data_IF_522841282138
#
_entry.id   IF_522841282138
#
_cell.length_a   1.000
_cell.length_b   1.000
_cell.length_c   1.000
_cell.angle_alpha   90.00
_cell.angle_beta   90.00
_cell.angle_gamma   90.00
#
_symmetry.space_group_name_H-M   'P 1'
#
loop_
_entity.id
_entity.type
_entity.pdbx_description
1 polymer ?
#
# COMPACT_ATOMS: atom_id res chain seq x y z
N UNK A 1 38.36 -9.57 -68.94
CA UNK A 1 37.60 -10.17 -70.13
C UNK A 1 36.44 -9.64 -69.84
N UNK A 2 36.06 -9.48 -71.79
CA UNK A 2 35.11 -9.03 -72.74
C UNK A 2 33.96 -9.68 -72.03
N UNK A 3 32.81 -9.46 -71.65
CA UNK A 3 31.72 -10.36 -71.29
C UNK A 3 30.81 -10.84 -72.41
N UNK A 4 31.06 -12.25 -72.24
CA UNK A 4 30.44 -13.09 -73.93
C UNK A 4 28.34 -12.21 -74.29
N UNK A 5 27.73 -11.80 -72.71
CA UNK A 5 26.77 -11.26 -72.55
C UNK A 5 26.28 -10.80 -73.88
N UNK A 6 27.56 -9.99 -75.14
CA UNK A 6 26.74 -9.70 -76.06
C UNK A 6 27.06 -10.32 -77.44
N UNK A 7 26.99 -11.93 -76.65
CA UNK A 7 26.90 -13.05 -78.23
C UNK A 7 26.03 -12.76 -78.78
N UNK A 8 26.55 -12.95 -80.36
CA UNK A 8 24.46 -13.73 -80.75
C UNK A 8 23.72 -15.01 -80.25
N UNK A 9 22.80 -14.71 -80.37
CA UNK A 9 21.81 -15.83 -79.73
C UNK A 9 22.25 -17.25 -80.34
N UNK A 10 23.10 -17.25 -81.40
CA UNK A 10 23.01 -18.78 -82.33
C UNK A 10 24.32 -19.09 -81.21
N UNK A 11 25.40 -18.05 -81.16
CA UNK A 11 26.78 -18.45 -80.26
C UNK A 11 26.33 -18.91 -78.92
N UNK A 12 25.70 -17.98 -78.33
CA UNK A 12 24.78 -18.76 -76.54
C UNK A 12 24.37 -19.83 -77.03
N UNK A 13 23.15 -20.23 -77.85
CA UNK A 13 22.88 -21.22 -78.10
C UNK A 13 24.17 -22.97 -78.10
N UNK A 14 25.01 -22.55 -79.00
CA UNK A 14 26.27 -23.13 -78.93
C UNK A 14 26.80 -23.59 -77.56
N UNK A 15 27.22 -22.64 -77.22
CA UNK A 15 27.76 -22.67 -75.98
C UNK A 15 26.90 -23.59 -74.78
N UNK A 16 25.74 -23.39 -75.12
CA UNK A 16 24.42 -24.16 -74.20
C UNK A 16 24.76 -25.47 -74.08
N UNK A 17 24.49 -26.33 -75.85
CA UNK A 17 24.78 -27.38 -76.49
C UNK A 17 25.69 -27.93 -76.38
N UNK A 18 26.90 -27.38 -76.34
CA UNK A 18 28.43 -28.09 -76.33
C UNK A 18 28.83 -28.06 -74.89
N UNK A 19 27.84 -27.65 -73.59
CA UNK A 19 28.50 -28.17 -72.28
C UNK A 19 29.63 -27.34 -71.73
N UNK A 20 29.97 -26.10 -72.57
CA UNK A 20 31.24 -25.14 -72.49
C UNK A 20 31.73 -24.38 -71.15
N UNK A 21 30.22 -23.73 -70.85
CA UNK A 21 30.66 -23.30 -69.52
C UNK A 21 31.04 -24.45 -68.09
N UNK A 22 30.39 -25.66 -68.62
CA UNK A 22 30.51 -26.43 -67.49
C UNK A 22 32.05 -27.60 -67.81
N UNK A 23 32.35 -27.35 -69.23
CA UNK A 23 34.10 -27.55 -69.45
C UNK A 23 35.06 -26.27 -69.04
N UNK A 24 34.91 -25.24 -68.91
CA UNK A 24 35.85 -24.34 -68.23
C UNK A 24 35.58 -23.97 -67.23
N UNK A 25 34.62 -24.75 -66.54
CA UNK A 25 34.34 -24.97 -65.00
C UNK A 25 35.24 -26.18 -64.33
N UNK A 26 35.35 -26.68 -64.95
CA UNK A 26 36.21 -28.42 -64.44
C UNK A 26 37.50 -27.84 -64.82
N UNK A 27 37.87 -27.20 -65.89
CA UNK A 27 39.39 -27.34 -66.08
C UNK A 27 39.70 -26.13 -65.03
N UNK A 28 39.14 -25.01 -65.04
CA UNK A 28 39.45 -23.67 -63.83
C UNK A 28 39.25 -24.04 -62.68
N UNK A 29 38.39 -24.78 -62.25
CA UNK A 29 38.84 -25.60 -60.82
C UNK A 29 39.72 -26.24 -60.66
N UNK A 30 40.45 -27.56 -61.64
CA UNK A 30 41.67 -28.13 -61.42
C UNK A 30 43.06 -27.11 -61.58
N UNK A 31 43.26 -26.30 -62.37
CA UNK A 31 43.77 -25.12 -62.06
C UNK A 31 44.08 -24.42 -60.92
N UNK A 32 43.08 -24.26 -60.43
CA UNK A 32 42.99 -23.26 -59.19
C UNK A 32 43.50 -24.39 -57.60
N UNK A 33 43.18 -25.40 -58.01
CA UNK A 33 43.67 -26.30 -56.94
C UNK A 33 44.88 -27.02 -57.01
N UNK A 34 45.18 -27.28 -58.03
CA UNK A 34 46.39 -28.62 -58.29
C UNK A 34 47.34 -27.67 -58.86
N UNK A 35 47.84 -26.27 -58.90
CA UNK A 35 48.78 -25.27 -59.25
C UNK A 35 49.70 -25.62 -60.10
N UNK A 36 49.55 -26.43 -61.10
CA UNK A 36 50.56 -27.08 -61.72
C UNK A 36 52.25 -25.83 -62.31
N UNK A 37 53.07 -26.64 -62.22
CA UNK A 37 53.92 -25.39 -62.71
C UNK A 37 53.71 -25.30 -64.11
N UNK A 38 53.57 -26.15 -65.28
CA UNK A 38 53.23 -25.66 -66.46
C UNK A 38 51.64 -25.89 -66.62
N UNK A 39 50.61 -24.88 -66.82
CA UNK A 39 49.38 -25.02 -66.55
C UNK A 39 48.82 -25.35 -68.27
N UNK A 40 49.59 -24.78 -69.18
CA UNK A 40 49.19 -25.41 -70.55
C UNK A 40 49.16 -26.80 -70.62
N UNK A 41 50.22 -27.48 -70.33
CA UNK A 41 50.63 -29.10 -70.53
C UNK A 41 49.63 -29.69 -70.07
N UNK A 42 49.11 -28.87 -68.25
CA UNK A 42 48.07 -29.95 -67.78
C UNK A 42 46.78 -29.79 -68.04
N UNK A 43 46.74 -28.51 -68.79
CA UNK A 43 45.28 -28.19 -69.59
C UNK A 43 45.04 -29.21 -70.62
N UNK A 44 45.96 -29.19 -71.92
CA UNK A 44 45.98 -29.87 -73.17
C UNK A 44 45.67 -31.24 -72.64
N UNK A 45 46.37 -31.93 -71.16
CA UNK A 45 46.48 -33.77 -70.72
C UNK A 45 44.56 -33.50 -70.46
N UNK A 46 43.95 -32.49 -69.68
CA UNK A 46 42.56 -32.35 -68.78
C UNK A 46 42.00 -32.38 -69.73
N UNK A 47 42.15 -31.85 -71.04
CA UNK A 47 41.36 -31.61 -72.60
C UNK A 47 40.80 -32.98 -73.06
N UNK A 48 42.14 -33.39 -73.34
CA UNK A 48 42.40 -35.06 -73.97
C UNK A 48 41.80 -35.37 -73.65
N UNK A 49 41.99 -36.08 -71.59
CA UNK A 49 41.28 -36.75 -70.73
C UNK A 49 39.38 -36.50 -71.16
N UNK A 50 39.08 -34.89 -70.72
CA UNK A 50 37.63 -35.03 -71.34
C UNK A 50 37.62 -35.26 -72.53
N UNK A 51 37.90 -35.46 -73.12
CA UNK A 51 37.18 -35.83 -74.92
C UNK A 51 37.22 -37.58 -75.02
N UNK A 52 37.97 -38.26 -74.44
CA UNK A 52 38.15 -39.72 -74.01
C UNK A 52 36.64 -40.10 -73.55
N UNK A 53 36.56 -39.67 -72.30
CA UNK A 53 35.28 -39.38 -71.45
C UNK A 53 34.34 -39.29 -71.80
N UNK A 54 34.14 -38.35 -72.55
CA UNK A 54 32.67 -37.76 -72.99
C UNK A 54 31.94 -36.64 -72.25
N UNK A 55 31.02 -35.74 -72.21
CA UNK A 55 31.19 -34.45 -72.00
C UNK A 55 29.75 -34.85 -71.02
N UNK A 56 29.52 -35.94 -71.04
CA UNK A 56 27.67 -36.55 -70.65
C UNK A 56 28.16 -37.20 -68.81
N UNK A 57 29.50 -36.99 -69.05
CA UNK A 57 30.25 -37.63 -67.71
C UNK A 57 30.55 -36.40 -66.70
N UNK A 58 31.19 -35.39 -67.68
CA UNK A 58 31.68 -34.11 -67.00
C UNK A 58 31.21 -33.93 -65.58
N UNK A 59 32.12 -34.04 -64.84
CA UNK A 59 31.48 -33.20 -63.39
C UNK A 59 32.72 -32.13 -62.78
N UNK A 60 32.11 -31.00 -62.28
CA UNK A 60 33.07 -29.86 -61.99
C UNK A 60 34.20 -30.33 -61.16
N UNK A 61 34.70 -31.12 -60.40
CA UNK A 61 35.94 -31.87 -60.02
C UNK A 61 36.38 -33.32 -61.01
N UNK A 62 36.62 -33.44 -61.74
CA UNK A 62 37.05 -34.19 -62.61
C UNK A 62 38.46 -33.73 -62.99
N UNK A 63 38.83 -32.66 -63.16
CA UNK A 63 40.10 -32.22 -62.99
C UNK A 63 40.99 -32.20 -62.11
N UNK A 64 40.47 -32.41 -60.57
CA UNK A 64 41.25 -32.23 -59.75
C UNK A 64 41.21 -33.69 -58.79
N UNK A 65 42.53 -33.90 -58.34
CA UNK A 65 43.13 -35.32 -58.13
C UNK A 65 42.06 -35.50 -56.84
N UNK A 66 42.00 -36.64 -56.60
CA UNK A 66 41.03 -37.43 -55.67
C UNK A 66 41.25 -37.14 -54.11
N UNK A 67 42.61 -36.86 -53.75
CA UNK A 67 43.27 -36.10 -53.01
C UNK A 67 43.21 -34.89 -52.15
N UNK A 68 43.00 -34.17 -53.75
CA UNK A 68 42.95 -32.55 -52.99
C UNK A 68 41.87 -31.81 -53.36
N UNK A 69 40.51 -32.65 -53.67
CA UNK A 69 38.91 -32.32 -53.60
C UNK A 69 38.93 -31.60 -52.58
N UNK A 70 38.01 -29.96 -52.88
CA UNK A 70 37.51 -29.02 -51.95
C UNK A 70 36.34 -29.69 -51.32
N UNK A 71 36.21 -29.38 -50.29
CA UNK A 71 34.91 -29.69 -49.54
C UNK A 71 33.60 -29.15 -50.21
N UNK A 72 34.33 -27.87 -50.71
CA UNK A 72 33.01 -26.91 -51.21
C UNK A 72 33.42 -26.64 -52.35
N UNK A 73 32.51 -26.47 -53.64
CA UNK A 73 32.66 -26.18 -55.11
C UNK A 73 33.00 -24.33 -55.15
N UNK A 74 34.28 -24.30 -55.51
CA UNK A 74 34.54 -22.92 -55.15
C UNK A 74 34.26 -22.24 -56.31
N UNK A 75 33.85 -22.29 -57.42
CA UNK A 75 33.36 -21.81 -58.67
C UNK A 75 31.81 -22.35 -58.70
N UNK A 76 30.66 -21.07 -58.55
CA UNK A 76 29.48 -21.12 -58.41
C UNK A 76 29.33 -21.37 -59.94
N UNK A 77 28.55 -22.41 -60.20
CA UNK A 77 27.79 -22.47 -61.76
C UNK A 77 27.07 -21.60 -62.02
N UNK A 78 26.58 -20.71 -61.42
CA UNK A 78 25.81 -19.15 -61.92
C UNK A 78 26.93 -18.46 -62.62
N UNK A 79 28.23 -18.52 -62.04
CA UNK A 79 28.91 -17.26 -62.20
C UNK A 79 29.35 -17.60 -63.86
N UNK A 80 29.91 -18.70 -64.27
CA UNK A 80 29.95 -18.90 -65.77
C UNK A 80 28.72 -18.70 -66.77
N UNK A 81 27.42 -19.28 -66.22
CA UNK A 81 26.39 -19.15 -66.78
C UNK A 81 26.19 -17.69 -67.16
N UNK A 82 26.46 -16.83 -65.97
CA UNK A 82 26.55 -15.52 -66.31
C UNK A 82 27.38 -15.04 -66.90
N UNK A 83 28.76 -15.23 -66.99
CA UNK A 83 29.76 -14.89 -67.90
C UNK A 83 29.53 -15.31 -69.49
N UNK A 84 28.91 -16.54 -69.51
CA UNK A 84 28.59 -16.87 -70.95
C UNK A 84 26.90 -16.10 -71.89
N UNK A 85 26.78 -15.13 -70.68
CA UNK A 85 24.83 -14.20 -71.14
C UNK A 85 23.86 -15.45 -71.23
N UNK A 86 24.02 -16.58 -70.21
CA UNK A 86 22.85 -17.98 -70.56
C UNK A 86 21.75 -17.62 -69.30
N UNK A 87 21.90 -16.71 -68.67
CA UNK A 87 21.20 -15.93 -67.57
C UNK A 87 20.28 -15.08 -67.79
N UNK A 88 18.87 -15.74 -67.79
CA UNK A 88 18.12 -14.77 -68.67
C UNK A 88 17.13 -13.77 -67.66
N UNK A 89 17.52 -13.55 -66.20
CA UNK A 89 17.16 -13.11 -65.49
C UNK A 89 17.82 -11.55 -65.18
N UNK A 90 18.72 -11.13 -65.29
CA UNK A 90 19.62 -9.93 -65.34
C UNK A 90 18.76 -8.73 -65.60
N UNK A 91 17.88 -7.64 -64.72
CA UNK A 91 17.20 -6.80 -65.16
C UNK A 91 16.39 -6.24 -66.50
N UNK A 92 15.17 -6.38 -66.07
CA UNK A 92 14.59 -6.48 -67.42
C UNK A 92 14.25 -4.21 -67.37
N UNK A 93 13.97 -3.82 -68.11
CA UNK A 93 13.69 -2.65 -68.68
C UNK A 93 12.71 -1.76 -67.85
N UNK A 94 11.66 -2.89 -67.18
CA UNK A 94 10.59 -2.45 -65.94
C UNK A 94 10.85 -2.10 -64.95
N UNK A 95 11.84 -3.47 -64.43
CA UNK A 95 12.68 -2.89 -63.12
C UNK A 95 13.51 -1.51 -63.04
N UNK A 96 13.92 -1.42 -64.16
CA UNK A 96 14.78 -0.17 -64.02
C UNK A 96 14.14 0.95 -64.04
N UNK A 97 12.64 1.00 -64.71
CA UNK A 97 11.60 2.52 -64.78
C UNK A 97 11.30 2.43 -63.30
N UNK A 98 10.85 1.63 -62.74
CA UNK A 98 10.09 0.78 -61.20
C UNK A 98 11.01 1.93 -60.04
N UNK A 99 12.50 1.59 -60.27
CA UNK A 99 13.73 2.11 -59.62
C UNK A 99 13.54 3.42 -59.81
N UNK A 100 13.38 4.02 -61.38
CA UNK A 100 13.54 5.17 -61.47
C UNK A 100 12.34 6.45 -60.76
N UNK A 101 11.54 5.78 -61.18
CA UNK A 101 10.33 6.32 -60.32
C UNK A 101 10.17 6.25 -58.89
N UNK A 102 10.40 5.12 -58.49
CA UNK A 102 10.42 5.37 -56.66
C UNK A 102 11.91 6.40 -56.28
N UNK A 103 12.97 6.19 -56.58
CA UNK A 103 14.23 7.44 -56.35
C UNK A 103 13.20 8.53 -56.74
N UNK A 104 12.33 9.01 -57.99
CA UNK A 104 11.82 10.48 -58.09
C UNK A 104 11.04 11.22 -57.62
N UNK A 105 9.93 9.81 -57.08
CA UNK A 105 9.42 10.30 -55.91
C UNK A 105 9.80 10.24 -54.57
N UNK A 106 10.38 9.42 -53.86
CA UNK A 106 11.33 10.17 -52.72
C UNK A 106 11.77 11.91 -53.05
N UNK A 107 12.96 11.80 -53.74
CA UNK A 107 13.18 12.76 -53.94
C UNK A 107 12.11 14.24 -53.80
N UNK A 108 11.43 14.05 -54.96
CA UNK A 108 10.21 15.39 -55.00
C UNK A 108 9.06 15.61 -53.44
N UNK A 109 9.17 14.25 -52.76
CA UNK A 109 8.23 14.59 -51.55
C UNK A 109 9.00 14.86 -50.77
N UNK A 110 10.75 15.01 -50.66
CA UNK A 110 11.70 15.18 -49.50
C UNK A 110 11.72 16.49 -50.27
N UNK A 111 11.74 16.90 -51.44
CA UNK A 111 12.17 18.74 -51.58
C UNK A 111 10.81 19.33 -50.84
N UNK A 112 9.87 18.46 -51.64
CA UNK A 112 8.78 19.37 -51.06
C UNK A 112 7.91 19.80 -50.45
N UNK A 113 8.72 18.89 -49.34
CA UNK A 113 8.39 18.96 -47.47
C UNK A 113 9.61 19.80 -46.94
N UNK A 114 10.62 20.11 -47.25
CA UNK A 114 11.99 21.38 -46.96
C UNK A 114 10.97 22.54 -47.24
N UNK A 115 10.32 22.52 -48.61
CA UNK A 115 10.33 23.68 -48.96
C UNK A 115 8.85 24.13 -48.16
N UNK A 116 7.75 23.13 -48.37
CA UNK A 116 6.74 23.64 -47.54
C UNK A 116 6.91 24.42 -45.74
N UNK A 117 7.76 23.52 -45.04
CA UNK A 117 8.30 23.85 -43.92
C UNK A 117 9.02 25.48 -44.26
N UNK A 118 9.98 25.62 -44.72
CA UNK A 118 10.51 27.24 -44.65
C UNK A 118 9.13 27.82 -45.78
N UNK A 119 8.83 27.91 -46.78
CA UNK A 119 7.91 28.44 -47.81
C UNK A 119 6.30 28.29 -46.56
N UNK A 120 5.56 27.86 -46.03
CA UNK A 120 4.83 28.20 -45.08
C UNK A 120 5.15 28.16 -43.48
N UNK A 121 5.75 29.55 -43.06
CA UNK A 121 6.09 29.50 -40.96
C UNK A 121 4.79 29.47 -40.32
N UNK A 122 5.33 28.95 -39.34
CA UNK A 122 4.24 27.96 -38.43
C UNK A 122 3.89 29.76 -37.88
N UNK A 123 3.28 30.58 -38.27
CA UNK A 123 2.70 31.56 -37.75
C UNK A 123 1.09 31.22 -36.71
N UNK A 124 0.94 29.79 -36.70
CA UNK A 124 -0.03 29.42 -36.00
C UNK A 124 0.67 28.91 -34.72
N UNK A 125 1.79 28.75 -34.45
CA UNK A 125 1.95 27.70 -33.17
C UNK A 125 2.41 28.89 -32.26
N UNK A 126 3.11 29.63 -32.87
CA UNK A 126 3.58 30.69 -31.84
C UNK A 126 2.56 31.42 -31.11
N UNK A 127 1.17 31.51 -31.80
CA UNK A 127 -0.01 32.56 -31.11
C UNK A 127 -0.84 31.03 -30.39
N UNK A 128 -0.89 29.77 -30.83
CA UNK A 128 -1.32 28.65 -29.99
C UNK A 128 -0.62 28.49 -28.39
N UNK A 129 0.49 28.33 -28.60
CA UNK A 129 1.78 28.56 -27.31
C UNK A 129 1.21 29.95 -26.33
N UNK A 130 1.26 30.83 -27.16
CA UNK A 130 0.98 32.02 -26.27
C UNK A 130 -0.59 31.89 -25.83
N UNK A 131 -1.46 31.39 -26.18
CA UNK A 131 -3.16 31.34 -25.59
C UNK A 131 -2.83 30.05 -24.47
N UNK A 132 -2.32 28.64 -25.02
CA UNK A 132 -1.79 27.97 -23.57
C UNK A 132 -0.93 28.05 -22.72
N UNK A 133 0.08 29.16 -22.87
CA UNK A 133 0.59 30.01 -21.90
C UNK A 133 -0.21 30.84 -21.14
N UNK A 134 -1.19 31.69 -21.70
CA UNK A 134 -2.37 32.63 -21.17
C UNK A 134 -3.41 31.44 -20.14
N UNK A 135 -3.74 30.44 -20.86
CA UNK A 135 -4.53 29.69 -20.13
C UNK A 135 -3.86 29.14 -18.52
N UNK A 136 -2.47 28.67 -19.58
CA UNK A 136 -1.81 27.94 -17.89
C UNK A 136 -1.74 28.77 -16.47
N UNK A 137 -1.05 30.12 -16.63
CA UNK A 137 -1.58 31.20 -16.18
C UNK A 137 -2.99 31.61 -15.26
N UNK A 138 -3.89 31.64 -15.85
CA UNK A 138 -4.95 31.73 -15.16
C UNK A 138 -5.76 30.59 -14.59
N UNK A 139 -5.47 29.61 -14.93
CA UNK A 139 -5.50 28.67 -14.17
C UNK A 139 -4.30 27.93 -12.81
N UNK A 140 -3.15 28.37 -12.81
CA UNK A 140 -2.01 28.68 -11.94
C UNK A 140 -2.96 29.75 -10.62
N UNK A 141 -2.97 31.25 -11.37
CA UNK A 141 -3.54 31.80 -10.62
C UNK A 141 -5.00 31.69 -9.22
N UNK A 142 -5.65 30.75 -10.28
CA UNK A 142 -7.05 30.61 -9.54
C UNK A 142 -6.58 29.31 -8.89
N UNK A 143 -5.53 28.37 -9.11
CA UNK A 143 -4.96 27.45 -8.00
C UNK A 143 -4.95 28.08 -7.01
N UNK A 144 -3.79 28.50 -7.02
CA UNK A 144 -3.14 29.17 -5.71
C UNK A 144 -4.34 30.39 -4.59
N UNK A 145 -5.46 31.34 -5.07
CA UNK A 145 -6.35 31.94 -4.40
C UNK A 145 -6.94 30.64 -4.02
N UNK A 146 -7.31 29.44 -4.96
CA UNK A 146 -8.71 28.36 -4.02
C UNK A 146 -7.82 27.77 -3.10
N UNK A 147 -6.47 27.38 -2.99
CA UNK A 147 -5.52 27.20 -1.82
C UNK A 147 -5.54 28.14 -0.64
N UNK A 148 -5.04 29.08 -1.15
CA UNK A 148 -5.30 30.08 0.25
C UNK A 148 -6.80 30.50 1.01
N UNK A 149 -8.20 30.26 0.05
CA UNK A 149 -8.95 29.83 0.39
C UNK A 149 -9.57 28.72 1.46
N UNK A 150 -9.27 27.71 1.02
CA UNK A 150 -9.05 26.45 1.55
C UNK A 150 -8.26 26.73 3.04
N UNK A 151 -7.34 27.06 3.00
CA UNK A 151 -6.41 27.24 4.37
C UNK A 151 -7.10 28.19 5.23
N UNK A 152 -7.25 29.16 4.71
CA UNK A 152 -8.46 29.82 5.55
C UNK A 152 -9.39 29.56 6.24
N UNK A 153 -10.58 28.79 5.44
CA UNK A 153 -11.78 28.25 5.77
C UNK A 153 -11.39 27.39 6.48
N UNK A 154 -10.63 26.38 6.50
CA UNK A 154 -10.28 25.59 7.25
C UNK A 154 -9.91 25.62 9.06
N UNK A 155 -9.00 26.82 8.99
CA UNK A 155 -8.54 27.95 9.62
C UNK A 155 -9.57 28.50 10.84
N UNK A 156 -10.75 28.74 9.92
CA UNK A 156 -11.81 29.45 10.74
C UNK A 156 -13.27 28.57 11.46
N UNK A 157 -12.97 27.44 10.43
CA UNK A 157 -13.87 26.34 10.60
C UNK A 157 -13.01 25.71 12.15
N UNK A 158 -12.35 25.48 12.14
CA UNK A 158 -11.32 24.89 13.38
C UNK A 158 -11.70 25.97 14.69
N UNK A 159 -11.10 27.39 14.57
CA UNK A 159 -11.71 28.67 15.39
C UNK A 159 -12.77 28.28 15.89
N UNK A 160 -13.76 28.28 15.22
CA UNK A 160 -14.86 28.11 15.63
C UNK A 160 -15.89 26.65 16.52
N UNK A 161 -14.86 26.01 16.33
CA UNK A 161 -15.00 24.63 17.04
C UNK A 161 -14.34 24.45 18.27
N UNK A 162 -13.02 25.12 18.28
CA UNK A 162 -12.10 25.68 19.48
C UNK A 162 -12.75 26.38 20.54
N UNK A 163 -13.65 27.55 19.95
CA UNK A 163 -14.73 28.10 20.64
C UNK A 163 -16.08 27.88 21.11
N UNK A 164 -16.73 26.81 20.31
CA UNK A 164 -17.82 26.65 21.09
C UNK A 164 -17.19 24.85 22.08
N UNK A 165 -15.95 24.31 21.94
CA UNK A 165 -16.14 23.68 22.76
C UNK A 165 -15.54 23.47 24.35
N UNK A 166 -14.69 25.46 24.16
CA UNK A 166 -14.11 26.45 25.53
C UNK A 166 -15.40 27.05 25.89
N UNK A 167 -16.62 27.33 25.14
CA UNK A 167 -17.90 27.72 25.73
C UNK A 167 -18.86 26.40 26.67
N UNK A 168 -18.64 25.17 25.98
CA UNK A 168 -19.50 24.29 26.58
C UNK A 168 -18.45 23.87 27.93
N UNK A 169 -17.38 23.69 27.95
CA UNK A 169 -16.49 23.63 29.23
C UNK A 169 -16.78 24.79 30.29
N UNK A 170 -16.54 25.72 29.73
CA UNK A 170 -17.09 27.12 30.88
C UNK A 170 -18.85 26.72 31.28
N UNK A 171 -19.52 26.32 30.15
CA UNK A 171 -21.16 26.18 30.65
C UNK A 171 -21.18 25.25 31.91
N UNK A 172 -20.31 24.23 31.85
CA UNK A 172 -20.35 22.54 32.51
C UNK A 172 -19.81 23.29 33.60
N UNK A 173 -18.64 23.85 33.96
CA UNK A 173 -17.85 24.55 35.32
C UNK A 173 -19.42 25.36 36.10
N UNK A 174 -19.45 26.06 35.46
CA UNK A 174 -20.98 27.27 35.47
C UNK A 174 -21.75 26.34 36.61
N UNK A 175 -22.12 25.16 35.88
CA UNK A 175 -23.32 24.45 36.38
C UNK A 175 -22.76 23.79 37.17
N UNK A 176 -21.47 22.88 37.61
CA UNK A 176 -21.26 22.01 38.26
C UNK A 176 -21.22 22.97 39.60
N UNK A 177 -20.37 24.60 39.80
CA UNK A 177 -20.09 25.25 40.77
C UNK A 177 -21.52 25.92 41.42
N UNK A 178 -22.37 25.59 40.30
CA UNK A 178 -23.86 26.41 40.73
C UNK A 178 -24.82 24.93 41.66
N UNK A 179 -24.33 23.66 41.51
CA UNK A 179 -24.72 22.27 41.84
C UNK A 179 -23.97 22.18 43.51
N UNK A 180 -22.49 22.42 43.19
CA UNK A 180 -22.18 22.54 44.45
C UNK A 180 -22.27 23.41 45.74
N UNK A 181 -23.19 24.98 45.63
CA UNK A 181 -23.40 25.89 46.24
C UNK A 181 -24.37 25.76 47.01
N UNK A 182 -25.47 24.94 45.85
CA UNK A 182 -26.73 24.61 46.11
C UNK A 182 -26.58 23.43 47.04
N UNK A 183 -25.93 22.38 46.95
CA UNK A 183 -25.48 21.53 48.13
C UNK A 183 -24.59 21.73 49.17
N UNK A 184 -24.35 22.60 49.19
CA UNK A 184 -23.23 23.20 50.43
C UNK A 184 -24.79 23.97 51.21
N UNK A 185 -25.42 25.27 50.37
CA UNK A 185 -26.95 25.61 51.20
C UNK A 185 -27.81 24.36 51.84
N UNK A 186 -27.38 23.56 51.38
CA UNK A 186 -29.18 22.01 51.47
C UNK A 186 -28.13 21.90 52.71
N UNK A 187 -26.72 20.90 52.77
CA UNK A 187 -25.94 20.65 53.99
C UNK A 187 -26.08 21.73 55.31
N UNK A 188 -25.71 22.69 54.92
CA UNK A 188 -25.26 23.48 56.08
C UNK A 188 -27.72 23.64 57.15
N UNK A 189 -27.89 23.60 56.23
CA UNK A 189 -29.27 23.87 56.59
C UNK A 189 -29.78 22.32 57.52
N UNK A 190 -29.76 21.44 56.75
CA UNK A 190 -29.90 19.92 57.49
C UNK A 190 -29.06 19.89 58.98
N UNK A 191 -27.60 20.39 58.86
CA UNK A 191 -27.18 20.29 59.67
C UNK A 191 -27.65 21.34 60.90
N UNK A 192 -27.59 22.59 60.74
CA UNK A 192 -28.85 23.15 61.55
C UNK A 192 -29.70 22.47 61.94
N UNK A 193 -30.59 21.86 61.29
CA UNK A 193 -32.02 21.27 61.60
C UNK A 193 -31.61 19.72 62.64
N UNK A 194 -30.98 19.39 62.20
CA UNK A 194 -30.50 17.91 62.84
C UNK A 194 -29.74 18.34 64.11
N UNK A 195 -29.19 19.51 64.49
CA UNK A 195 -28.40 19.88 66.01
C UNK A 195 -29.95 20.75 66.65
N UNK A 196 -30.44 21.22 66.07
CA UNK A 196 -31.65 21.68 66.87
C UNK A 196 -32.59 21.01 67.23
N UNK A 197 -32.95 19.59 66.65
CA UNK A 197 -33.81 18.47 67.32
C UNK A 197 -32.88 17.74 68.29
N UNK A 198 -31.56 17.80 67.88
CA UNK A 198 -30.62 17.43 69.23
C UNK A 198 -30.36 17.72 70.32
N UNK A 199 -30.16 19.25 70.53
CA UNK A 199 -30.34 20.61 71.42
C UNK A 199 -31.75 19.83 72.20
N UNK A 200 -32.74 20.05 71.50
CA UNK A 200 -34.24 20.25 72.33
C UNK A 200 -34.28 18.97 72.66
N UNK A 201 -34.08 18.01 72.20
CA UNK A 201 -33.95 16.31 73.20
C UNK A 201 -33.08 16.71 73.85
N UNK A 202 -31.94 17.29 74.03
CA UNK A 202 -30.87 17.41 75.21
C UNK A 202 -31.59 17.89 76.07
N UNK A 203 -32.85 18.81 75.87
CA UNK A 203 -32.71 19.90 76.86
C UNK A 203 -34.05 18.92 77.53
N UNK A 204 -35.19 18.29 76.77
CA UNK A 204 -35.82 17.31 77.59
C UNK A 204 -35.33 16.43 78.19
N UNK A 205 -34.55 15.67 78.00
CA UNK A 205 -33.68 14.47 78.90
C UNK A 205 -33.31 15.50 80.12
N UNK A 206 -32.51 16.93 80.19
CA UNK A 206 -32.39 17.50 81.45
C UNK A 206 -32.98 18.09 82.20
N UNK A 207 -34.68 18.20 81.62
CA UNK A 207 -35.83 18.48 82.26
C UNK A 207 -35.97 17.22 82.78
N UNK A 208 -36.02 16.32 82.50
CA UNK A 208 -36.62 15.18 82.55
C UNK A 208 -35.44 14.84 83.98
N UNK A 209 -34.25 14.59 84.17
CA UNK A 209 -33.35 14.38 85.15
C UNK A 209 -33.73 15.79 86.07
N UNK A 210 -33.92 16.63 85.86
CA UNK A 210 -34.39 17.61 87.09
C UNK A 210 -35.08 17.84 87.56
N UNK A 211 -36.61 17.27 87.03
CA UNK A 211 -37.84 16.53 87.59
C UNK A 211 -37.39 15.24 88.51
N UNK A 212 -37.18 14.45 88.20
CA UNK A 212 -36.09 12.54 89.04
C UNK A 212 -35.53 13.34 90.12
N UNK A 213 -34.52 14.46 89.92
CA UNK A 213 -33.81 14.63 91.08
C UNK A 213 -34.68 15.59 92.23
N UNK A 214 -35.31 16.27 91.53
CA UNK A 214 -36.40 17.22 92.83
C UNK A 214 -37.66 16.08 93.05
N UNK A 215 -37.73 14.93 92.71
CA UNK A 215 -38.72 13.46 93.18
C UNK A 215 -37.89 13.02 94.05
N UNK A 216 -36.74 12.46 93.50
CA UNK A 216 -35.87 11.98 94.82
C UNK A 216 -35.21 12.52 95.93
N UNK A 217 -35.19 14.22 95.90
CA UNK A 217 -35.53 15.22 96.95
C UNK A 217 -36.41 14.85 97.59
N UNK A 218 -37.73 14.58 97.65
CA UNK A 218 -39.12 14.36 98.32
C UNK A 218 -38.97 13.78 98.66
N UNK A 219 -38.25 12.07 98.20
CA UNK A 219 -38.74 10.80 98.88
C UNK A 219 -37.14 10.49 99.69
N UNK A 220 -37.06 11.35 99.91
CA UNK A 220 -34.91 11.18 101.10
C UNK A 220 -35.64 11.74 102.54
N UNK A 221 -36.46 10.92 102.46
CA UNK A 221 -36.81 11.77 104.46
C UNK A 221 -37.60 9.99 104.95
N UNK A 222 -36.56 8.54 104.67
CA UNK A 222 -36.60 7.68 104.91
C UNK A 222 -35.43 6.60 104.44
N UNK A 223 -34.75 6.75 105.06
CA UNK A 223 -33.91 5.19 105.30
C UNK A 223 -33.44 4.42 104.32
N UNK A 224 -31.87 4.35 103.88
CA UNK A 224 -31.47 2.74 104.11
C UNK A 224 -30.90 2.35 102.49
N UNK A 225 -29.54 2.51 102.50
CA UNK A 225 -28.61 2.30 101.90
C UNK A 225 -28.51 0.34 101.69
N UNK A 226 -28.83 0.08 100.22
CA UNK A 226 -28.39 -1.28 99.90
C UNK A 226 -27.40 -1.35 98.27
N UNK A 227 -25.94 -1.29 98.62
CA UNK A 227 -25.24 -1.41 97.59
C UNK A 227 -25.40 -2.98 96.98
N UNK A 228 -25.08 -3.43 95.40
CA UNK A 228 -24.01 -4.74 95.47
C UNK A 228 -23.45 -3.56 94.36
N UNK A 229 -21.74 -3.96 95.03
CA UNK A 229 -21.07 -3.83 93.77
C UNK A 229 -20.71 -5.18 93.06
N UNK A 230 -20.66 -5.23 91.70
CA UNK A 230 -19.31 -5.77 91.15
C UNK A 230 -19.93 -5.37 89.57
N UNK A 231 -18.50 -4.76 89.15
CA UNK A 231 -17.31 -5.33 88.70
C UNK A 231 -17.79 -5.49 86.88
N UNK A 232 -17.43 -4.74 85.51
CA UNK A 232 -16.41 -5.18 84.86
C UNK A 232 -16.15 -3.58 84.69
N UNK A 233 -14.98 -3.59 84.86
CA UNK A 233 -13.51 -2.69 85.00
C UNK A 233 -13.98 -1.35 83.58
N UNK A 234 -13.80 -0.16 84.43
CA UNK A 234 -13.54 1.09 83.55
C UNK A 234 -12.01 0.97 82.70
N UNK A 235 -11.41 0.80 81.65
CA UNK A 235 -10.08 1.08 81.02
C UNK A 235 -10.14 2.32 80.25
N UNK A 236 -9.28 3.45 81.03
CA UNK A 236 -9.44 4.32 80.02
C UNK A 236 -8.35 4.36 79.06
N UNK A 237 -8.81 5.64 78.09
CA UNK A 237 -8.02 6.29 77.13
C UNK A 237 -8.04 6.20 75.53
N UNK A 238 -8.51 7.39 74.99
CA UNK A 238 -8.04 7.62 73.57
C UNK A 238 -8.60 7.03 72.62
N UNK A 239 -8.49 8.02 71.80
CA UNK A 239 -9.14 8.45 70.28
C UNK A 239 -9.15 7.21 69.38
N UNK A 240 -9.81 6.33 69.17
CA UNK A 240 -9.38 5.41 67.96
C UNK A 240 -10.90 4.82 67.19
N UNK A 241 -11.17 5.46 66.07
CA UNK A 241 -11.97 4.67 65.23
C UNK A 241 -12.38 2.63 65.54
N UNK A 242 -12.86 2.38 66.16
CA UNK A 242 -13.36 1.48 66.08
C UNK A 242 -13.42 0.65 64.78
N UNK A 243 -12.33 0.53 63.97
CA UNK A 243 -12.67 -0.34 62.99
C UNK A 243 -13.85 -1.13 62.48
N UNK A 244 -15.03 -0.95 62.27
CA UNK A 244 -16.19 -2.10 62.51
C UNK A 244 -16.22 -2.71 60.96
N UNK A 245 -15.46 -4.06 61.57
CA UNK A 245 -14.91 -5.22 60.24
C UNK A 245 -15.97 -5.44 59.97
N UNK A 246 -16.59 -5.63 58.54
CA UNK A 246 -17.88 -5.74 57.78
C UNK A 246 -18.01 -7.48 57.94
N UNK A 247 -16.79 -7.86 58.07
CA UNK A 247 -16.80 -10.09 58.01
C UNK A 247 -17.03 -10.21 59.09
N UNK A 248 -17.42 -9.46 60.61
CA UNK A 248 -17.86 -10.18 61.16
C UNK A 248 -19.58 -10.01 61.33
N UNK A 249 -20.25 -9.61 60.42
CA UNK A 249 -21.71 -9.77 60.11
C UNK A 249 -22.00 -11.09 60.00
N UNK A 250 -23.36 -11.31 60.36
CA UNK A 250 -24.31 -12.51 59.50
C UNK A 250 -23.99 -12.89 58.02
N UNK A 251 -23.75 -13.77 57.74
CA UNK A 251 -23.72 -13.38 56.01
C UNK A 251 -24.86 -13.42 55.30
N UNK A 252 -26.16 -13.40 55.79
CA UNK A 252 -27.71 -12.77 55.89
C UNK A 252 -27.42 -11.28 55.51
N UNK A 253 -26.90 -10.79 56.55
CA UNK A 253 -26.45 -9.18 56.21
C UNK A 253 -25.69 -8.71 55.23
N UNK A 254 -24.75 -9.35 55.46
CA UNK A 254 -23.50 -9.29 53.98
C UNK A 254 -23.82 -9.29 52.72
N UNK A 255 -24.89 -10.54 52.74
CA UNK A 255 -25.69 -10.56 51.56
C UNK A 255 -26.80 -10.04 50.66
N UNK A 256 -27.34 -9.16 51.78
CA UNK A 256 -28.66 -8.13 51.60
C UNK A 256 -27.57 -6.39 51.45
N UNK A 257 -26.72 -6.33 52.23
CA UNK A 257 -25.69 -5.25 51.83
C UNK A 257 -25.38 -5.00 50.32
N UNK A 258 -24.79 -6.57 49.65
CA UNK A 258 -23.74 -6.47 48.47
C UNK A 258 -25.23 -6.65 47.38
N UNK A 259 -26.36 -7.29 47.52
CA UNK A 259 -27.89 -6.70 46.65
C UNK A 259 -28.07 -5.77 46.56
N UNK A 260 -27.88 -4.98 47.14
CA UNK A 260 -28.16 -3.57 47.19
C UNK A 260 -27.27 -2.66 45.97
N UNK A 261 -25.92 -3.55 45.64
CA UNK A 261 -24.93 -2.46 44.79
C UNK A 261 -25.45 -3.07 43.74
N UNK A 262 -24.79 -2.04 42.79
CA UNK A 262 -24.71 -2.05 41.33
C UNK A 262 -23.50 -3.26 40.80
N UNK A 263 -23.23 -4.07 39.90
CA UNK A 263 -22.53 -5.23 39.48
C UNK A 263 -21.01 -4.44 39.45
N UNK A 264 -20.97 -3.32 39.25
CA UNK A 264 -19.97 -2.54 39.34
C UNK A 264 -19.01 -1.97 40.88
N UNK A 265 -20.25 -1.91 41.55
CA UNK A 265 -19.71 -1.41 42.90
C UNK A 265 -19.40 -2.45 43.42
N UNK A 266 -20.00 -3.61 43.31
CA UNK A 266 -19.64 -4.97 43.95
C UNK A 266 -17.96 -5.16 43.43
N UNK A 267 -17.99 -5.57 42.33
CA UNK A 267 -16.68 -5.39 41.55
C UNK A 267 -15.42 -4.91 42.64
N UNK A 268 -15.48 -3.56 42.51
CA UNK A 268 -14.68 -2.60 43.51
C UNK A 268 -14.85 -2.91 44.76
N UNK A 269 -15.87 -3.52 45.63
CA UNK A 269 -15.55 -4.01 46.87
C UNK A 269 -15.20 -5.68 46.71
N UNK A 270 -15.07 -5.79 45.91
CA UNK A 270 -13.94 -7.13 45.78
C UNK A 270 -12.63 -6.44 45.55
N UNK A 271 -11.81 -5.53 45.80
CA UNK A 271 -10.59 -5.13 45.51
C UNK A 271 -10.08 -4.52 47.11
N UNK A 272 -11.00 -4.23 47.79
CA UNK A 272 -11.03 -3.67 49.10
C UNK A 272 -9.62 -4.62 49.69
N UNK A 273 -10.22 -5.91 50.11
CA UNK A 273 -9.26 -6.92 51.11
C UNK A 273 -9.95 -8.21 50.53
N UNK A 274 -8.76 -8.96 50.87
CA UNK A 274 -9.17 -10.82 50.65
C UNK A 274 -10.55 -10.64 51.34
N UNK A 275 -11.22 -10.31 52.39
CA UNK A 275 -12.44 -10.68 53.11
C UNK A 275 -13.49 -10.33 52.51
N UNK A 276 -13.35 -9.16 51.87
CA UNK A 276 -14.39 -8.53 50.66
C UNK A 276 -14.59 -8.93 49.36
N UNK A 277 -13.51 -9.55 48.94
CA UNK A 277 -13.40 -10.47 47.94
C UNK A 277 -14.25 -11.77 48.09
N UNK A 278 -14.02 -12.25 49.33
CA UNK A 278 -14.95 -13.56 49.61
C UNK A 278 -16.07 -13.15 49.54
N UNK A 279 -16.39 -12.32 50.53
CA UNK A 279 -18.07 -12.21 50.50
C UNK A 279 -18.37 -11.71 49.24
N UNK A 280 -18.18 -10.76 48.13
CA UNK A 280 -18.86 -10.30 47.05
C UNK A 280 -18.54 -11.78 45.93
N UNK A 281 -17.44 -12.74 46.09
CA UNK A 281 -18.23 -14.11 45.37
C UNK A 281 -18.70 -15.18 46.22
N UNK A 282 -19.82 -14.81 46.69
CA UNK A 282 -20.89 -15.86 47.58
C UNK A 282 -21.82 -16.20 46.21
N UNK A 283 -21.96 -17.22 45.90
CA UNK A 283 -22.52 -17.67 44.59
C UNK A 283 -24.30 -17.57 44.90
N UNK A 284 -24.84 -16.82 45.82
CA UNK A 284 -26.07 -15.94 46.03
C UNK A 284 -26.09 -14.80 45.33
N UNK A 285 -25.18 -13.98 45.57
CA UNK A 285 -25.44 -12.85 44.70
C UNK A 285 -25.56 -12.62 43.79
N UNK A 286 -25.01 -13.93 42.54
CA UNK A 286 -24.71 -13.80 41.21
C UNK A 286 -25.77 -14.85 40.94
N UNK A 287 -26.74 -15.37 41.55
CA UNK A 287 -27.81 -16.27 40.67
C UNK A 287 -29.06 -15.78 39.81
N UNK A 288 -29.26 -13.67 40.14
CA UNK A 288 -29.95 -13.65 38.89
C UNK A 288 -28.99 -12.61 37.49
N UNK A 289 -27.67 -12.96 37.86
CA UNK A 289 -26.72 -12.30 36.82
C UNK A 289 -26.92 -12.92 35.38
N UNK A 290 -27.43 -12.69 35.13
CA UNK A 290 -27.83 -13.16 33.20
C UNK A 290 -26.29 -13.20 32.45
N UNK A 291 -25.72 -13.98 32.15
CA UNK A 291 -24.85 -14.08 31.46
C UNK A 291 -23.85 -13.28 29.89
N UNK A 292 -24.86 -12.79 29.81
CA UNK A 292 -24.56 -10.92 29.18
C UNK A 292 -23.78 -10.54 29.56
N UNK A 293 -24.29 -9.98 30.41
CA UNK A 293 -23.35 -8.33 31.64
C UNK A 293 -22.35 -8.71 31.59
N UNK A 294 -22.10 -10.02 31.78
CA UNK A 294 -20.49 -10.25 32.16
C UNK A 294 -19.07 -10.23 31.06
N UNK A 295 -19.88 -10.36 29.35
CA UNK A 295 -18.65 -9.45 28.42
C UNK A 295 -18.76 -8.17 28.50
N UNK A 296 -19.37 -6.98 29.51
CA UNK A 296 -19.73 -5.61 29.15
C UNK A 296 -18.39 -5.09 29.96
N UNK A 297 -18.16 -6.22 31.29
CA UNK A 297 -17.32 -5.68 32.20
C UNK A 297 -15.74 -5.99 32.21
N UNK A 298 -15.45 -7.55 31.39
CA UNK A 298 -14.07 -7.73 30.54
C UNK A 298 -13.51 -6.90 29.72
N UNK A 299 -14.77 -5.88 29.00
CA UNK A 299 -13.98 -4.68 28.06
C UNK A 299 -13.09 -3.48 28.38
N UNK A 300 -13.27 -3.54 30.03
CA UNK A 300 -13.26 -2.25 30.35
C UNK A 300 -11.43 -2.23 31.51
N UNK A 301 -10.84 -3.65 31.08
CA UNK A 301 -10.42 -3.89 32.18
C UNK A 301 -8.63 -4.30 31.47
N UNK A 302 -9.02 -4.01 30.55
CA UNK A 302 -7.69 -4.22 29.39
C UNK A 302 -6.83 -2.67 28.90
#
# INVERSE_FOLDING_TARGET
MASLRRASPRLRKYFKENYVPQVCEALLCGLLVTCPEDPLRYLEEMIIGIMENGLETLLWDMCVDPLMKPKIRRLSQTYLEQLFGLDDQLVTPELMIKACNFYNGRLLKTHFYTWREIAIPPTNEDDILAEKMGAAIVYDNFRLKKHVLHHWHSYVKNRKEQLRDALLRIQKMFHCYKMIITLNKWRDRARHKFKKREDELMLKHELQLQKFSKLKFKTSSKEEHVFPEQFVSEGFLVGGITEFDISQLPKRAILQIFSYLSLRDVIICGQVNRSWLLMTQMGSLWNGVSRHYLKQCLYFSS
#
